data_IF_842384340376
#
_entry.id   IF_842384340376
#
_cell.length_a   1.000
_cell.length_b   1.000
_cell.length_c   1.000
_cell.angle_alpha   90.00
_cell.angle_beta   90.00
_cell.angle_gamma   90.00
#
_symmetry.space_group_name_H-M   'P 1'
#
loop_
_entity.id
_entity.type
_entity.pdbx_description
1 polymer ?
#
# COMPACT_ATOMS: atom_id res chain seq x y z
N UNK A 1 -32.45 38.23 -5.19
CA UNK A 1 -32.21 37.53 -4.50
C UNK A 1 -30.68 36.45 -4.53
N UNK A 2 -29.39 37.03 -4.41
CA UNK A 2 -28.19 36.85 -4.50
C UNK A 2 -28.32 35.84 -3.43
N UNK A 3 -28.41 34.82 -3.64
CA UNK A 3 -28.03 33.29 -2.98
C UNK A 3 -26.23 33.38 -2.61
N UNK A 4 -26.07 33.68 -1.39
CA UNK A 4 -23.86 33.50 -0.94
C UNK A 4 -23.96 32.18 -1.35
N UNK A 5 -23.12 31.96 -2.22
CA UNK A 5 -22.28 30.85 -1.96
C UNK A 5 -21.98 30.05 -0.98
N UNK A 6 -22.13 28.68 -0.58
CA UNK A 6 -21.65 28.39 0.58
C UNK A 6 -20.30 28.40 0.81
N UNK A 7 -19.85 29.17 2.19
CA UNK A 7 -18.58 29.27 2.59
C UNK A 7 -17.99 27.99 2.91
N UNK A 8 -16.30 27.94 2.01
CA UNK A 8 -15.83 26.55 1.85
C UNK A 8 -15.49 26.15 3.61
N UNK A 9 -15.57 25.10 3.81
CA UNK A 9 -15.26 24.76 5.38
C UNK A 9 -13.80 24.86 5.73
N UNK A 10 -13.05 25.38 7.07
CA UNK A 10 -12.29 25.22 7.16
C UNK A 10 -11.50 24.09 7.31
N UNK A 11 -10.25 23.97 6.99
CA UNK A 11 -9.56 22.54 6.60
C UNK A 11 -9.36 21.59 7.92
N UNK A 12 -9.37 22.19 9.16
CA UNK A 12 -9.86 21.37 10.48
C UNK A 12 -11.05 20.91 10.28
N UNK A 13 -11.98 21.50 9.95
CA UNK A 13 -13.24 20.74 9.90
C UNK A 13 -13.91 19.83 9.00
N UNK A 14 -13.17 20.02 7.53
CA UNK A 14 -12.90 19.50 6.63
C UNK A 14 -12.48 18.23 6.68
N UNK A 15 -11.67 18.38 7.28
CA UNK A 15 -10.42 16.83 8.16
C UNK A 15 -11.01 16.41 9.25
N UNK A 16 -12.15 16.72 10.52
CA UNK A 16 -13.01 16.04 11.23
C UNK A 16 -13.81 15.17 10.38
N UNK A 17 -14.27 15.95 9.24
CA UNK A 17 -15.38 15.16 8.48
C UNK A 17 -14.94 14.08 7.76
N UNK A 18 -14.18 14.49 7.21
CA UNK A 18 -13.34 13.09 6.43
C UNK A 18 -12.65 11.88 7.36
N UNK A 19 -12.56 12.41 8.68
CA UNK A 19 -11.86 11.43 9.76
C UNK A 19 -13.23 10.73 10.31
N UNK A 20 -14.54 11.41 10.25
CA UNK A 20 -15.60 10.58 11.26
C UNK A 20 -16.18 9.85 9.85
N UNK A 21 -16.24 10.19 8.70
CA UNK A 21 -16.94 9.67 7.38
C UNK A 21 -16.28 8.01 7.24
N UNK A 22 -14.91 8.31 7.37
CA UNK A 22 -13.92 7.04 7.09
C UNK A 22 -14.09 6.11 8.60
N UNK A 23 -14.26 6.96 9.71
CA UNK A 23 -14.70 5.96 10.54
C UNK A 23 -15.80 4.75 10.52
N UNK A 24 -16.58 5.20 9.88
CA UNK A 24 -17.97 4.73 9.53
C UNK A 24 -17.80 3.64 8.18
N UNK A 25 -17.14 3.62 7.59
CA UNK A 25 -16.46 2.52 6.72
C UNK A 25 -16.48 1.45 7.03
N UNK A 26 -17.73 0.34 6.54
CA UNK A 26 -17.49 -1.26 7.07
C UNK A 26 -17.77 -1.86 5.76
N UNK A 27 -17.10 -3.26 5.76
CA UNK A 27 -16.67 -3.97 4.63
C UNK A 27 -17.31 -5.47 5.04
N UNK A 28 -18.47 -5.24 5.61
CA UNK A 28 -19.27 -6.30 6.33
C UNK A 28 -19.08 -7.50 5.04
N UNK A 29 -19.51 -8.78 5.40
CA UNK A 29 -18.77 -10.27 4.52
C UNK A 29 -18.28 -9.51 3.51
N UNK A 30 -16.68 -9.47 3.30
CA UNK A 30 -15.82 -9.00 2.79
C UNK A 30 -15.95 -10.05 1.21
N UNK A 31 -15.72 -11.32 2.17
CA UNK A 31 -15.95 -12.54 1.18
C UNK A 31 -17.13 -12.30 -0.54
N UNK A 32 -18.40 -12.20 0.39
CA UNK A 32 -19.34 -12.27 -1.08
C UNK A 32 -19.56 -10.54 -1.58
N UNK A 33 -18.40 -10.14 -1.08
CA UNK A 33 -17.96 -8.43 -2.05
C UNK A 33 -16.81 -8.51 -3.17
N UNK A 34 -16.20 -9.97 -2.96
CA UNK A 34 -15.23 -9.68 -3.76
C UNK A 34 -15.99 -10.89 -5.24
N UNK A 35 -15.71 -10.19 -6.46
CA UNK A 35 -15.99 -11.32 -7.77
C UNK A 35 -14.99 -12.15 -8.09
N UNK A 36 -15.17 -13.70 -8.09
CA UNK A 36 -14.36 -14.22 -8.08
C UNK A 36 -13.37 -14.90 -6.87
N UNK A 37 -12.07 -15.72 -7.01
CA UNK A 37 -11.44 -16.14 -6.20
C UNK A 37 -10.49 -14.96 -5.81
N UNK A 38 -10.55 -14.57 -4.82
CA UNK A 38 -9.37 -13.73 -4.17
C UNK A 38 -7.84 -13.96 -4.56
N UNK A 39 -6.86 -13.53 -4.82
CA UNK A 39 -5.33 -13.84 -4.80
C UNK A 39 -5.14 -14.16 -3.76
N UNK A 40 -5.32 -13.46 -2.54
CA UNK A 40 -4.87 -14.65 -0.70
C UNK A 40 -6.20 -14.11 0.06
N UNK A 41 -6.48 -14.93 0.71
CA UNK A 41 -7.50 -15.16 2.09
C UNK A 41 -7.11 -15.72 3.04
N UNK A 42 -6.34 -15.08 4.28
CA UNK A 42 -6.78 -15.73 5.38
C UNK A 42 -7.50 -15.06 6.30
N UNK A 43 -7.93 -15.73 7.71
CA UNK A 43 -8.41 -15.52 9.10
C UNK A 43 -7.40 -15.32 9.79
N UNK A 44 -7.65 -14.44 10.98
CA UNK A 44 -6.87 -14.67 12.40
C UNK A 44 -7.62 -14.79 13.63
N UNK A 45 -6.49 -15.43 14.53
CA UNK A 45 -7.48 -16.02 15.94
C UNK A 45 -8.16 -14.77 16.47
N UNK A 46 -7.57 -13.66 16.14
CA UNK A 46 -7.85 -12.19 16.69
C UNK A 46 -9.18 -11.58 16.14
N UNK A 47 -9.64 -12.44 14.93
CA UNK A 47 -10.88 -11.72 14.42
C UNK A 47 -10.28 -11.32 13.11
N UNK A 48 -9.70 -11.07 12.65
CA UNK A 48 -9.17 -10.03 11.65
C UNK A 48 -9.09 -10.87 10.18
N UNK A 49 -9.90 -10.42 8.94
CA UNK A 49 -9.39 -11.16 7.96
C UNK A 49 -8.92 -10.14 6.95
N UNK A 50 -7.72 -11.34 6.50
CA UNK A 50 -6.79 -10.79 5.18
C UNK A 50 -7.52 -11.14 4.10
N UNK A 51 -7.49 -10.59 3.08
CA UNK A 51 -7.93 -10.50 1.44
C UNK A 51 -7.31 -9.73 0.92
N UNK A 52 -6.35 -10.07 -0.44
CA UNK A 52 -5.89 -9.77 -1.58
C UNK A 52 -6.58 -9.90 -2.64
N UNK A 53 -7.26 -8.83 -3.41
CA UNK A 53 -7.94 -9.06 -4.42
C UNK A 53 -7.24 -7.75 -5.21
N UNK A 54 -7.84 -7.85 -7.32
CA UNK A 54 -7.56 -7.07 -7.97
C UNK A 54 -8.73 -6.03 -7.55
N UNK A 55 -8.17 -4.49 -8.03
CA UNK A 55 -9.58 -3.83 -7.73
C UNK A 55 -10.82 -3.61 -8.85
N UNK A 56 -10.27 -4.35 -10.09
CA UNK A 56 -12.09 -5.36 -10.66
C UNK A 56 -12.78 -5.90 -10.12
N UNK A 57 -12.21 -6.92 -8.96
CA UNK A 57 -12.83 -7.72 -8.31
C UNK A 57 -13.95 -6.86 -7.19
N UNK A 58 -13.37 -6.01 -7.27
CA UNK A 58 -14.21 -5.10 -5.72
C UNK A 58 -15.53 -4.03 -6.35
N UNK A 59 -16.50 -3.95 -5.71
CA UNK A 59 -17.78 -2.98 -5.97
C UNK A 59 -17.21 -1.77 -6.59
N UNK A 60 -17.56 -1.32 -7.35
CA UNK A 60 -17.14 0.61 -7.50
C UNK A 60 -17.26 1.20 -6.09
N UNK A 61 -18.40 0.72 -5.15
CA UNK A 61 -18.51 1.53 -4.37
C UNK A 61 -17.47 1.07 -2.78
N UNK A 62 -17.38 0.07 -3.07
CA UNK A 62 -16.17 -0.73 -1.95
C UNK A 62 -14.71 0.05 -1.85
N UNK A 63 -14.25 0.49 -3.60
CA UNK A 63 -13.18 0.48 -3.76
C UNK A 63 -13.24 2.31 -3.64
N UNK A 64 -14.30 3.00 -3.95
CA UNK A 64 -14.26 4.10 -3.23
C UNK A 64 -14.17 4.82 -1.71
N UNK A 65 -14.92 3.50 -1.12
CA UNK A 65 -14.40 3.22 0.39
C UNK A 65 -13.02 2.81 1.14
N UNK A 66 -12.11 2.03 0.19
CA UNK A 66 -10.78 1.76 0.15
C UNK A 66 -10.13 3.41 -0.35
N UNK A 67 -10.10 4.09 -0.86
CA UNK A 67 -10.15 5.58 -1.34
C UNK A 67 -10.01 6.70 -0.11
N UNK A 68 -11.62 6.68 0.63
CA UNK A 68 -11.64 6.94 1.61
C UNK A 68 -10.76 7.12 2.49
N UNK A 69 -10.61 5.99 3.07
CA UNK A 69 -9.73 5.40 4.13
C UNK A 69 -8.45 5.46 4.05
N UNK A 70 -7.84 5.59 3.08
CA UNK A 70 -6.78 5.68 2.70
C UNK A 70 -7.03 7.64 3.16
N UNK A 71 -7.53 8.02 2.18
CA UNK A 71 -7.18 10.13 2.60
C UNK A 71 -7.03 10.15 4.04
N UNK A 72 -8.34 9.36 4.67
CA UNK A 72 -8.21 9.58 6.12
C UNK A 72 -7.02 9.08 7.09
N UNK A 73 -6.39 8.48 6.75
CA UNK A 73 -4.91 7.87 7.30
C UNK A 73 -3.80 9.07 7.12
N UNK A 74 -4.09 9.73 5.71
CA UNK A 74 -3.05 10.33 5.14
C UNK A 74 -3.18 11.43 6.02
N UNK A 75 -4.62 11.89 6.07
CA UNK A 75 -4.69 13.45 7.15
C UNK A 75 -4.35 13.56 8.48
N UNK A 76 -4.79 11.63 9.00
CA UNK A 76 -4.62 11.40 10.25
C UNK A 76 -2.83 11.55 10.52
N UNK A 77 -1.70 11.30 9.82
CA UNK A 77 -0.43 11.91 9.90
C UNK A 77 -0.25 12.48 9.79
N UNK A 78 -0.68 14.09 8.72
CA UNK A 78 -0.28 15.15 8.17
C UNK A 78 0.28 14.93 6.99
N UNK A 79 -0.14 12.98 6.17
CA UNK A 79 1.19 13.26 5.23
C UNK A 79 0.52 14.27 3.82
N UNK A 80 -0.67 14.56 3.83
CA UNK A 80 -1.24 15.42 3.13
C UNK A 80 -1.40 16.86 3.29
N UNK A 81 -1.22 17.61 2.36
CA UNK A 81 -1.95 19.31 2.85
C UNK A 81 -3.10 18.98 2.81
N UNK A 82 -3.97 19.47 4.69
CA UNK A 82 -4.55 19.44 4.38
C UNK A 82 -5.72 20.53 3.92
N UNK A 83 -5.41 21.77 3.65
CA UNK A 83 -5.91 23.05 3.13
C UNK A 83 -6.07 22.78 2.02
N UNK A 84 -4.90 22.05 1.19
CA UNK A 84 -5.57 21.90 -0.21
C UNK A 84 -6.49 20.88 -0.29
N UNK A 85 -6.53 19.62 0.37
CA UNK A 85 -7.53 18.49 0.46
C UNK A 85 -9.06 19.23 0.97
N UNK A 86 -9.20 20.55 1.68
CA UNK A 86 -10.23 20.81 1.67
C UNK A 86 -10.54 21.88 0.96
N UNK A 87 -9.55 22.68 0.30
CA UNK A 87 -9.90 23.63 -0.88
C UNK A 87 -10.13 22.45 -2.07
N UNK A 88 -9.93 21.62 -2.69
CA UNK A 88 -10.20 20.74 -3.31
C UNK A 88 -11.69 19.79 -3.67
N UNK A 89 -12.09 19.56 -1.92
CA UNK A 89 -13.32 19.45 -1.29
C UNK A 89 -13.08 17.56 -1.42
N UNK A 90 -11.69 17.19 -0.91
CA UNK A 90 -11.62 15.88 -1.34
C UNK A 90 -11.96 15.22 -0.19
N UNK A 91 -13.03 14.39 -0.67
CA UNK A 91 -13.22 13.36 0.53
C UNK A 91 -12.82 11.45 0.06
N UNK A 92 -11.93 11.51 -0.89
CA UNK A 92 -11.68 10.16 -0.67
C UNK A 92 -9.92 10.30 -1.98
N UNK A 93 -9.44 9.48 -1.32
CA UNK A 93 -7.89 9.91 -2.80
C UNK A 93 -8.00 9.80 -3.84
N UNK A 94 -7.41 10.50 -4.75
CA UNK A 94 -7.81 10.84 -6.45
C UNK A 94 -7.12 9.27 -6.63
N UNK A 95 -8.25 8.98 -7.66
CA UNK A 95 -8.07 7.24 -8.47
C UNK A 95 -7.99 7.75 -9.38
N UNK A 96 -7.26 7.01 -11.00
CA UNK A 96 -7.74 6.82 -11.97
C UNK A 96 -8.19 5.35 -12.56
N UNK A 97 -8.83 4.97 -14.04
CA UNK A 97 -8.93 3.68 -14.51
C UNK A 97 -7.84 2.29 -14.26
N UNK A 98 -6.73 3.15 -14.32
CA UNK A 98 -5.93 2.08 -13.87
C UNK A 98 -5.63 1.40 -12.47
N UNK A 99 -6.64 1.99 -11.90
CA UNK A 99 -6.50 1.48 -10.40
C UNK A 99 -7.42 0.36 -10.15
N UNK A 100 -8.21 -0.14 -11.48
CA UNK A 100 -8.94 -1.29 -11.46
C UNK A 100 -8.20 -2.53 -11.67
N UNK A 101 -6.58 -2.19 -12.03
CA UNK A 101 -5.51 -3.37 -12.23
C UNK A 101 -4.25 -3.49 -11.03
N UNK A 102 -4.63 -2.41 -10.29
CA UNK A 102 -4.05 -2.81 -8.84
C UNK A 102 -4.99 -3.60 -7.99
N UNK A 103 -3.42 -4.47 -7.18
CA UNK A 103 -3.87 -5.60 -6.35
C UNK A 103 -4.18 -4.43 -5.38
N UNK A 104 -4.83 -4.90 -4.34
CA UNK A 104 -5.27 -4.51 -2.80
C UNK A 104 -5.70 -5.08 -1.86
N UNK A 105 -4.54 -5.03 -0.83
CA UNK A 105 -4.39 -6.24 0.47
C UNK A 105 -5.59 -5.00 1.05
N UNK A 106 -6.74 -5.97 1.89
CA UNK A 106 -7.31 -5.33 3.13
C UNK A 106 -7.18 -6.03 4.59
N UNK A 107 -7.12 -5.69 5.41
CA UNK A 107 -7.31 -6.35 6.75
C UNK A 107 -8.38 -5.83 7.40
N UNK A 108 -9.67 -6.45 7.41
CA UNK A 108 -11.07 -6.00 7.69
C UNK A 108 -10.94 -6.96 9.49
N UNK A 109 -11.49 -6.17 10.54
CA UNK A 109 -12.10 -7.01 11.69
C UNK A 109 -13.49 -7.45 10.47
N UNK A 110 -13.23 -8.81 11.42
CA UNK A 110 -14.76 -9.59 11.21
C UNK A 110 -16.05 -9.44 11.42
N UNK A 111 -15.84 -8.84 12.86
CA UNK A 111 -17.19 -8.60 13.66
C UNK A 111 -17.76 -7.28 13.76
N UNK A 112 -16.94 -6.51 12.94
CA UNK A 112 -17.80 -4.83 12.73
C UNK A 112 -17.63 -3.96 11.10
N UNK A 113 -16.96 -5.59 10.01
CA UNK A 113 -16.81 -4.89 8.70
C UNK A 113 -15.70 -3.70 8.56
N UNK A 114 -14.62 -3.47 10.18
CA UNK A 114 -13.95 -2.10 9.33
C UNK A 114 -12.51 -2.69 8.83
N UNK A 115 -12.15 -1.74 8.12
CA UNK A 115 -10.89 -1.96 7.79
C UNK A 115 -10.03 -1.09 8.66
N UNK A 116 -8.74 -2.16 8.84
CA UNK A 116 -7.85 -2.05 10.08
C UNK A 116 -6.35 -1.85 9.22
N UNK A 117 -6.10 -2.49 7.96
CA UNK A 117 -4.90 -2.73 7.55
C UNK A 117 -4.99 -2.89 5.96
N UNK A 118 -4.38 -1.83 5.06
CA UNK A 118 -3.97 -1.35 3.28
C UNK A 118 -2.91 -1.78 3.14
N UNK A 119 -2.77 -2.49 2.24
CA UNK A 119 -1.51 -2.23 0.67
C UNK A 119 -2.10 -2.32 -0.78
N UNK A 120 -0.91 -1.98 -1.01
CA UNK A 120 -1.01 -2.01 -2.67
C UNK A 120 -0.17 -2.67 -3.46
N UNK A 121 -0.56 -2.84 -4.33
CA UNK A 121 0.62 -3.21 -5.41
C UNK A 121 0.16 -2.68 -6.66
N UNK A 122 0.58 -1.20 -7.26
CA UNK A 122 0.10 -0.65 -8.25
C UNK A 122 0.45 -1.18 -9.94
N UNK A 123 -0.28 -1.45 -10.82
CA UNK A 123 0.35 -1.80 -11.93
C UNK A 123 0.51 -0.20 -12.87
N UNK A 124 0.91 -0.40 -13.79
CA UNK A 124 1.85 0.60 -14.63
C UNK A 124 0.20 1.07 -15.39
N UNK A 125 0.72 2.73 -15.68
CA UNK A 125 -0.34 3.40 -16.25
C UNK A 125 0.10 3.33 -17.67
N UNK A 126 1.25 2.68 -18.43
CA UNK A 126 1.81 2.83 -19.46
C UNK A 126 1.13 2.13 -20.57
N UNK A 127 1.27 2.34 -21.48
CA UNK A 127 0.73 1.61 -22.73
C UNK A 127 1.07 0.22 -22.57
N UNK A 128 -0.31 -1.02 -23.33
CA UNK A 128 0.08 -2.61 -22.93
C UNK A 128 1.67 -3.07 -23.88
N UNK A 129 1.70 -1.83 -24.76
CA UNK A 129 3.02 -2.43 -25.88
C UNK A 129 4.33 -1.43 -25.15
N UNK A 130 4.68 -0.58 -24.34
CA UNK A 130 5.37 0.38 -23.98
C UNK A 130 6.85 -0.52 -23.34
N UNK A 131 7.49 -0.01 -23.09
CA UNK A 131 8.99 -0.77 -22.49
C UNK A 131 9.37 0.80 -21.76
N UNK A 132 10.11 -0.01 -20.60
CA UNK A 132 10.62 1.23 -19.83
C UNK A 132 11.64 2.41 -20.97
N UNK A 133 12.21 1.86 -21.65
CA UNK A 133 12.72 2.87 -22.64
C UNK A 133 12.08 3.96 -23.44
N UNK A 134 10.83 3.35 -23.94
CA UNK A 134 10.30 4.08 -24.65
C UNK A 134 9.44 5.79 -24.27
N UNK A 135 9.48 6.17 -25.40
CA UNK A 135 8.91 7.79 -25.30
C UNK A 135 6.95 7.47 -24.86
N UNK A 136 6.31 6.03 -24.48
CA UNK A 136 4.76 5.84 -24.46
C UNK A 136 5.15 5.64 -23.01
N UNK A 137 6.35 5.34 -22.35
CA UNK A 137 6.43 4.80 -21.27
C UNK A 137 5.81 5.70 -19.85
N UNK A 138 4.66 5.53 -19.28
CA UNK A 138 4.86 6.70 -18.12
C UNK A 138 5.66 6.13 -16.56
N UNK A 139 5.83 7.56 -16.37
CA UNK A 139 6.69 7.33 -15.05
C UNK A 139 5.81 6.72 -13.75
N UNK A 140 6.39 5.43 -13.21
CA UNK A 140 6.09 5.55 -11.81
C UNK A 140 6.21 6.23 -10.77
N UNK A 141 5.71 6.07 -9.66
CA UNK A 141 6.04 7.06 -8.57
C UNK A 141 6.83 7.57 -8.20
N UNK A 142 7.78 6.71 -8.07
CA UNK A 142 9.51 6.51 -7.66
C UNK A 142 10.01 6.93 -8.47
N UNK A 143 10.14 6.62 -9.87
CA UNK A 143 10.43 7.20 -11.06
C UNK A 143 10.61 8.95 -11.04
N UNK A 144 9.41 9.47 -11.04
CA UNK A 144 8.84 10.60 -11.08
C UNK A 144 9.54 11.55 -9.39
N UNK A 145 9.71 10.66 -8.45
CA UNK A 145 9.80 11.15 -6.74
C UNK A 145 11.03 11.26 -7.23
N UNK A 146 11.80 10.47 -6.88
CA UNK A 146 13.46 10.41 -7.55
C UNK A 146 14.18 10.73 -8.42
N UNK A 147 13.50 11.02 -9.37
CA UNK A 147 14.35 11.33 -10.82
C UNK A 147 15.28 10.20 -11.55
N UNK A 148 15.00 9.01 -10.68
CA UNK A 148 15.42 8.27 -11.67
C UNK A 148 14.69 7.75 -13.03
N UNK A 149 15.50 6.89 -13.60
CA UNK A 149 15.07 6.12 -14.69
C UNK A 149 15.15 4.35 -14.88
N UNK A 150 13.39 4.09 -14.45
CA UNK A 150 13.70 2.70 -14.14
C UNK A 150 13.97 1.84 -14.72
N UNK A 151 14.65 2.43 -16.85
CA UNK A 151 15.23 1.86 -17.93
C UNK A 151 16.18 1.73 -17.65
N UNK A 152 17.38 2.66 -16.66
CA UNK A 152 18.66 1.79 -16.45
C UNK A 152 18.70 0.73 -15.23
N UNK A 153 18.06 0.78 -14.46
CA UNK A 153 18.05 -0.15 -13.33
C UNK A 153 18.29 -1.48 -13.87
N UNK A 154 16.46 -1.64 -14.61
CA UNK A 154 15.71 -3.11 -14.91
C UNK A 154 15.96 -3.35 -16.54
N UNK A 155 16.74 -2.29 -17.47
CA UNK A 155 16.79 -2.37 -18.92
C UNK A 155 16.19 -2.00 -19.49
N UNK A 156 15.96 -0.44 -20.21
CA UNK A 156 15.12 -0.28 -21.20
C UNK A 156 14.63 -1.36 -22.51
N UNK A 157 14.72 -2.24 -22.38
CA UNK A 157 13.83 -3.19 -23.34
C UNK A 157 12.30 -3.93 -22.11
N UNK A 158 12.85 -3.66 -20.75
CA UNK A 158 11.66 -4.32 -20.37
C UNK A 158 10.35 -3.38 -19.99
N UNK A 159 9.34 -4.25 -20.69
CA UNK A 159 8.24 -4.34 -20.65
C UNK A 159 7.37 -3.52 -19.65
N UNK A 160 7.08 -2.56 -19.60
CA UNK A 160 6.53 -1.71 -18.41
C UNK A 160 5.21 -2.59 -17.77
N UNK A 161 4.33 -3.11 -18.33
CA UNK A 161 3.73 -3.86 -17.78
C UNK A 161 4.11 -4.86 -16.38
N UNK A 162 5.21 -4.98 -17.06
CA UNK A 162 5.93 -6.27 -15.98
C UNK A 162 6.79 -5.19 -14.63
N UNK A 163 6.46 -4.74 -14.15
CA UNK A 163 6.93 -3.66 -13.00
C UNK A 163 5.50 -3.25 -12.79
N UNK A 164 5.65 -3.70 -11.07
CA UNK A 164 5.39 -3.38 -10.37
C UNK A 164 5.47 -2.08 -9.28
N UNK A 165 4.65 -1.28 -8.88
CA UNK A 165 4.54 -0.13 -7.61
C UNK A 165 4.30 -1.04 -6.30
N UNK A 166 5.10 -1.17 -5.35
CA UNK A 166 4.62 -1.56 -3.44
C UNK A 166 4.19 -0.04 -2.88
N UNK A 167 3.09 0.30 -2.73
CA UNK A 167 2.96 1.44 -2.09
C UNK A 167 2.25 1.38 -1.03
N UNK A 168 1.37 2.40 0.10
CA UNK A 168 0.49 2.55 0.79
C UNK A 168 0.44 1.51 1.76
N UNK A 169 1.82 0.88 2.01
CA UNK A 169 1.27 -0.31 3.34
C UNK A 169 0.75 0.69 4.54
N UNK A 170 -0.27 0.69 4.89
CA UNK A 170 -0.57 1.39 6.52
C UNK A 170 -1.70 0.33 7.14
N UNK A 171 -1.65 1.19 8.17
CA UNK A 171 -2.42 0.75 8.89
C UNK A 171 -3.95 1.80 9.42
N UNK A 172 -5.14 1.28 10.33
CA UNK A 172 -5.78 2.42 10.75
C UNK A 172 -4.89 3.12 12.15
N UNK A 173 -4.43 4.04 12.05
CA UNK A 173 -4.26 4.83 12.86
C UNK A 173 -4.93 5.09 14.14
N UNK A 174 -6.11 5.01 14.20
CA UNK A 174 -7.39 5.22 14.92
C UNK A 174 -6.92 4.04 16.30
N UNK A 175 -6.60 3.10 15.96
CA UNK A 175 -6.58 1.38 16.84
C UNK A 175 -5.62 2.20 17.87
N UNK A 176 -6.75 1.80 18.93
CA UNK A 176 -5.73 2.16 20.22
C UNK A 176 -4.68 0.87 20.69
N UNK A 177 -3.83 0.42 21.78
CA UNK A 177 -2.45 0.10 21.22
C UNK A 177 -3.29 -1.45 21.79
N UNK A 178 -3.36 -2.27 21.06
CA UNK A 178 -3.64 -3.51 21.31
C UNK A 178 -2.69 -4.93 20.76
N UNK A 179 -2.78 -5.51 21.00
CA UNK A 179 -2.39 -7.45 20.15
C UNK A 179 -2.92 -7.10 18.62
N UNK A 180 -4.33 -6.77 18.47
CA UNK A 180 -4.74 -6.84 16.44
C UNK A 180 -3.80 -5.73 16.81
N UNK A 181 -3.69 -4.68 16.84
CA UNK A 181 -3.13 -3.18 16.26
C UNK A 181 -1.71 -3.60 16.21
N UNK A 182 -0.26 -4.76 16.68
CA UNK A 182 0.51 -5.39 16.06
C UNK A 182 0.52 -6.09 15.40
N UNK A 183 -0.68 -6.48 15.59
CA UNK A 183 -0.45 -7.96 14.20
C UNK A 183 -0.98 -7.29 12.53
N UNK A 184 -1.51 -6.16 13.07
CA UNK A 184 -2.54 -5.95 11.73
C UNK A 184 -1.12 -5.81 10.57
N UNK A 185 -0.18 -4.90 10.54
CA UNK A 185 1.37 -4.40 9.47
C UNK A 185 1.60 -5.96 8.93
N UNK A 186 1.67 -6.97 9.58
CA UNK A 186 2.18 -8.07 9.01
C UNK A 186 0.78 -8.63 8.68
N UNK A 187 -0.15 -8.77 9.03
CA UNK A 187 -1.45 -9.39 7.88
C UNK A 187 -0.96 -8.86 6.78
N UNK A 188 -0.88 -7.16 6.77
CA UNK A 188 -1.15 -5.91 5.72
C UNK A 188 0.01 -6.91 4.59
N UNK A 189 1.62 -6.82 5.21
CA UNK A 189 2.94 -7.72 4.25
C UNK A 189 2.08 -9.11 4.30
N UNK A 190 1.47 -9.86 4.79
CA UNK A 190 0.92 -11.22 4.23
C UNK A 190 1.04 -11.20 2.89
N UNK A 191 -0.27 -10.52 2.85
CA UNK A 191 -1.17 -10.43 2.07
C UNK A 191 -0.56 -9.98 0.61
N UNK A 192 0.06 -8.79 0.80
CA UNK A 192 0.39 -8.01 0.07
C UNK A 192 1.87 -8.76 -0.33
N UNK A 193 2.59 -9.75 0.36
CA UNK A 193 3.62 -10.79 -0.31
C UNK A 193 3.10 -11.76 -1.09
N UNK A 194 1.59 -12.03 -0.41
CA UNK A 194 1.21 -13.05 -2.14
C UNK A 194 0.90 -12.42 -3.58
N UNK A 195 0.41 -11.25 -2.76
CA UNK A 195 0.37 -10.46 -4.57
C UNK A 195 1.23 -9.95 -5.60
N UNK A 196 2.17 -9.85 -4.46
CA UNK A 196 4.08 -9.58 -5.60
C UNK A 196 4.25 -11.04 -5.91
N UNK A 197 4.12 -12.29 -5.43
CA UNK A 197 4.56 -13.47 -5.57
C UNK A 197 3.87 -13.93 -6.94
N UNK A 198 2.28 -13.45 -6.73
CA UNK A 198 1.45 -13.94 -8.26
C UNK A 198 1.49 -13.01 -9.69
N UNK A 199 2.31 -11.26 -9.28
CA UNK A 199 2.95 -10.48 -9.95
C UNK A 199 3.91 -11.02 -11.07
N UNK A 200 4.56 -11.36 -9.94
CA UNK A 200 6.32 -11.71 -9.90
C UNK A 200 5.82 -13.61 -11.30
N UNK A 201 5.49 -14.05 -10.83
CA UNK A 201 5.00 -15.65 -11.52
C UNK A 201 4.08 -15.37 -12.52
N UNK A 202 3.39 -14.27 -12.97
CA UNK A 202 2.02 -14.59 -13.96
C UNK A 202 3.24 -13.64 -14.87
N UNK A 203 3.51 -12.35 -15.02
CA UNK A 203 4.08 -11.08 -15.56
C UNK A 203 5.07 -10.19 -15.33
N UNK A 204 5.49 -10.16 -14.08
CA UNK A 204 6.30 -9.57 -13.19
C UNK A 204 7.52 -9.72 -13.57
N UNK A 205 8.57 -8.65 -14.00
CA UNK A 205 9.82 -8.68 -13.80
C UNK A 205 10.18 -8.28 -12.97
N UNK A 206 9.83 -7.51 -11.80
CA UNK A 206 10.29 -6.93 -10.76
C UNK A 206 8.81 -5.88 -10.13
N UNK A 207 9.30 -5.63 -8.52
CA UNK A 207 8.57 -4.58 -7.49
C UNK A 207 9.60 -3.81 -7.51
N UNK A 208 8.85 -2.53 -7.47
CA UNK A 208 9.71 -1.11 -7.34
C UNK A 208 8.86 -0.17 -5.72
N UNK A 209 9.41 0.82 -5.24
CA UNK A 209 8.99 1.22 -4.45
C UNK A 209 9.89 1.87 -3.45
N UNK A 210 9.32 2.75 -2.63
CA UNK A 210 10.73 3.84 -1.60
C UNK A 210 10.06 3.02 -0.23
N UNK A 211 11.02 3.21 0.74
CA UNK A 211 10.48 3.10 1.88
C UNK A 211 11.81 3.44 3.18
N UNK A 212 11.22 3.88 4.60
CA UNK A 212 12.62 3.67 5.23
C UNK A 212 13.27 2.26 5.54
N UNK A 213 14.78 2.68 5.86
CA UNK A 213 15.15 1.27 6.32
C UNK A 213 14.72 0.57 7.30
N UNK A 214 14.84 1.39 8.39
CA UNK A 214 14.17 0.72 9.69
C UNK A 214 12.58 0.14 9.45
N UNK A 215 12.09 0.60 8.49
CA UNK A 215 10.55 0.10 7.91
C UNK A 215 10.21 -0.74 6.92
N UNK A 216 9.51 -0.30 6.20
CA UNK A 216 9.39 -1.06 5.03
C UNK A 216 10.54 -1.80 4.31
N UNK A 217 11.49 -1.24 4.11
CA UNK A 217 12.48 -1.79 3.92
C UNK A 217 13.34 -3.41 4.60
N UNK A 218 13.60 -2.91 5.77
CA UNK A 218 13.43 -3.93 6.82
C UNK A 218 12.43 -5.32 6.75
N UNK A 219 11.64 -4.77 6.93
CA UNK A 219 10.32 -5.80 7.21
C UNK A 219 10.13 -6.59 5.85
N UNK A 220 10.28 -6.32 4.14
CA UNK A 220 10.60 -6.98 3.23
C UNK A 220 11.82 -7.50 3.05
N UNK A 221 12.82 -6.95 3.64
CA UNK A 221 14.14 -8.52 4.11
C UNK A 221 13.67 -9.55 4.73
N UNK A 222 13.19 -9.28 5.90
CA UNK A 222 12.88 -9.65 6.98
C UNK A 222 11.30 -11.00 6.54
N UNK A 223 10.76 -10.43 5.30
CA UNK A 223 9.43 -11.58 4.14
C UNK A 223 10.46 -12.42 3.32
N UNK A 224 11.52 -12.44 3.23
CA UNK A 224 12.89 -13.14 2.30
C UNK A 224 12.62 -12.70 0.88
N UNK A 225 12.79 -11.12 0.69
CA UNK A 225 12.18 -10.68 -0.44
C UNK A 225 14.05 -10.39 -0.53
N UNK A 226 14.74 -10.32 -1.58
CA UNK A 226 15.72 -9.66 -2.09
C UNK A 226 15.71 -7.93 -2.59
N UNK A 227 15.91 -7.36 -1.29
CA UNK A 227 15.70 -5.76 -1.78
C UNK A 227 16.74 -5.65 -1.72
N UNK A 228 17.22 -5.08 -3.29
CA UNK A 228 18.14 -3.38 -3.46
C UNK A 228 17.66 -2.54 -3.45
N UNK A 229 18.10 -1.70 -2.52
CA UNK A 229 17.82 -0.01 -2.26
C UNK A 229 18.85 0.53 -3.52
N UNK A 230 18.50 1.99 -3.54
CA UNK A 230 19.35 2.34 -4.44
C UNK A 230 19.28 3.84 -4.02
N UNK A 231 20.98 4.33 -4.00
CA UNK A 231 21.00 5.65 -3.17
C UNK A 231 20.77 6.29 -3.82
N UNK A 232 19.60 6.96 -4.14
CA UNK A 232 18.89 8.57 -4.98
C UNK A 232 18.63 8.93 -3.87
N UNK A 233 18.84 10.01 -3.79
CA UNK A 233 17.99 11.18 -2.81
C UNK A 233 16.48 11.51 -3.73
N UNK A 234 15.20 11.76 -2.88
CA UNK A 234 14.23 11.96 -3.49
C UNK A 234 14.48 13.55 -3.76
N UNK A 235 13.72 13.73 -5.12
CA UNK A 235 14.05 15.18 -5.67
C UNK A 235 12.77 15.93 -4.60
N UNK A 236 13.17 17.31 -4.86
CA UNK A 236 12.73 18.35 -3.95
C UNK A 236 10.92 18.09 -3.67
N UNK A 237 10.23 17.70 -3.07
CA UNK A 237 8.90 18.37 -3.79
C UNK A 237 8.07 19.40 -4.20
N UNK A 238 7.20 19.37 -5.44
CA UNK A 238 6.57 20.05 -5.79
C UNK A 238 5.75 20.76 -4.47
N UNK A 239 5.88 21.99 -3.86
CA UNK A 239 5.14 22.59 -2.64
C UNK A 239 3.89 23.01 -3.20
N UNK A 240 3.26 22.47 -4.69
CA UNK A 240 1.67 22.53 -4.97
C UNK A 240 1.64 21.03 -4.67
N UNK A 241 2.00 20.26 -4.64
CA UNK A 241 1.75 18.75 -4.60
C UNK A 241 0.64 18.62 -3.31
N UNK A 242 -0.24 17.79 -3.57
CA UNK A 242 -1.23 17.09 -2.19
C UNK A 242 -0.32 16.33 -0.98
N UNK A 243 0.64 15.69 -1.52
CA UNK A 243 1.50 15.03 -0.64
C UNK A 243 2.83 15.54 -0.14
N UNK A 244 3.20 17.11 -0.78
CA UNK A 244 4.18 17.49 0.12
C UNK A 244 4.55 17.12 1.52
N UNK A 245 3.98 17.30 2.28
CA UNK A 245 4.02 17.22 3.81
C UNK A 245 4.77 15.96 4.14
N UNK A 246 4.53 14.66 3.23
CA UNK A 246 5.25 13.15 3.20
C UNK A 246 6.67 13.03 3.22
N UNK A 247 7.11 14.66 2.47
CA UNK A 247 8.77 14.42 2.19
C UNK A 247 9.42 15.17 2.95
N UNK A 248 8.48 16.10 3.97
CA UNK A 248 8.89 16.73 4.57
C UNK A 248 9.72 16.03 6.20
N UNK A 249 9.60 14.47 5.99
CA UNK A 249 9.74 13.86 6.85
C UNK A 249 11.37 13.81 7.35
N UNK A 250 11.44 13.22 9.14
CA UNK A 250 13.02 13.48 9.18
C UNK A 250 13.99 12.20 9.04
N UNK A 251 12.72 11.07 8.52
CA UNK A 251 13.93 10.09 7.92
C UNK A 251 13.86 9.82 6.35
N UNK A 252 14.39 9.80 5.70
CA UNK A 252 14.85 9.68 4.60
C UNK A 252 14.10 7.97 4.02
N UNK A 253 13.56 8.10 2.93
CA UNK A 253 12.82 7.01 2.56
C UNK A 253 14.04 6.58 1.16
N UNK A 254 14.67 5.45 0.83
CA UNK A 254 15.49 4.63 -0.25
C UNK A 254 14.32 4.05 -1.45
N UNK A 255 14.61 4.56 -2.71
CA UNK A 255 13.73 3.76 -3.83
C UNK A 255 14.45 2.30 -3.18
N UNK A 256 13.88 1.25 -4.05
CA UNK A 256 14.00 -0.15 -4.14
C UNK A 256 13.43 -0.76 -5.10
N UNK A 257 14.10 -1.74 -5.55
CA UNK A 257 13.60 -3.15 -5.94
C UNK A 257 13.52 -4.24 -5.10
N UNK A 258 12.37 -5.02 -5.69
CA UNK A 258 12.40 -6.29 -5.08
C UNK A 258 12.29 -7.24 -6.38
N UNK A 259 13.15 -8.18 -5.88
CA UNK A 259 12.75 -9.22 -6.92
C UNK A 259 12.65 -11.00 -6.01
N UNK A 260 12.26 -11.30 -6.55
CA UNK A 260 12.35 -12.80 -5.73
C UNK A 260 13.61 -13.68 -5.05
N UNK A 261 13.05 -13.95 -3.94
CA UNK A 261 14.27 -14.66 -3.11
C UNK A 261 13.99 -16.16 -2.88
N UNK A 262 14.93 -16.64 -3.04
CA UNK A 262 14.58 -18.28 -2.61
C UNK A 262 14.25 -18.95 -1.32
N UNK A 263 14.08 -17.86 -0.58
CA UNK A 263 13.34 -18.07 1.09
C UNK A 263 12.08 -17.81 0.93
N UNK A 264 11.44 -16.95 0.25
CA UNK A 264 10.22 -15.92 0.37
C UNK A 264 9.32 -17.15 0.70
N UNK A 265 9.00 -17.92 -0.05
CA UNK A 265 8.10 -19.12 0.41
C UNK A 265 8.19 -19.87 1.71
N UNK A 266 9.15 -20.51 1.93
CA UNK A 266 9.56 -20.81 3.17
C UNK A 266 9.15 -19.77 4.34
N UNK A 267 9.96 -18.75 4.35
CA UNK A 267 9.33 -17.48 5.28
C UNK A 267 7.85 -16.62 5.06
N UNK A 268 6.82 -17.34 4.25
CA UNK A 268 6.03 -16.78 4.62
C UNK A 268 5.24 -17.76 4.74
N UNK A 269 4.93 -19.04 5.10
CA UNK A 269 4.75 -20.13 5.80
C UNK A 269 5.22 -19.96 6.97
N UNK A 270 6.41 -19.50 7.78
CA UNK A 270 6.58 -19.43 8.79
C UNK A 270 6.22 -18.42 9.76
N UNK A 271 5.86 -16.49 8.77
CA UNK A 271 4.83 -15.88 9.10
C UNK A 271 3.66 -16.22 9.56
N UNK A 272 3.08 -17.43 8.36
CA UNK A 272 1.47 -18.04 8.58
C UNK A 272 1.24 -18.85 10.20
N UNK A 273 2.30 -19.44 10.44
CA UNK A 273 2.81 -19.74 11.75
C UNK A 273 2.51 -18.97 13.17
N UNK A 274 3.55 -18.33 12.65
CA UNK A 274 3.60 -17.25 13.76
C UNK A 274 2.11 -16.68 13.98
N UNK A 275 1.34 -15.62 12.47
CA UNK A 275 0.49 -15.40 13.46
C UNK A 275 -0.86 -15.90 13.42
N UNK A 276 -1.03 -17.21 13.30
CA UNK A 276 -2.15 -18.06 13.43
C UNK A 276 -1.44 -18.98 15.30
N UNK A 277 -0.63 -17.92 15.32
CA UNK A 277 -0.11 -18.61 17.13
C UNK A 277 -0.90 -17.51 17.60
N UNK A 278 -1.21 -16.36 17.40
CA UNK A 278 -1.99 -15.31 18.24
C UNK A 278 -0.57 -14.59 18.92
N UNK A 279 1.05 -15.01 18.59
CA UNK A 279 1.69 -14.49 19.64
C UNK A 279 2.79 -13.11 18.81
N UNK A 280 1.74 -12.52 17.89
CA UNK A 280 2.61 -11.36 17.26
C UNK A 280 3.34 -10.43 17.82
N UNK A 281 3.48 -9.92 19.17
CA UNK A 281 4.31 -9.32 19.67
C UNK A 281 6.13 -9.17 19.66
N UNK A 282 6.23 -10.61 18.48
CA UNK A 282 8.18 -10.62 18.49
C UNK A 282 8.00 -11.32 16.98
N UNK A 283 7.09 -11.13 15.92
CA UNK A 283 6.89 -11.26 14.83
C UNK A 283 8.36 -11.28 13.57
N UNK A 284 9.20 -9.32 14.28
CA UNK A 284 10.09 -9.25 13.32
C UNK A 284 11.40 -10.45 13.99
N UNK A 285 11.57 -10.40 15.24
CA UNK A 285 12.25 -11.11 15.69
C UNK A 285 12.51 -13.02 15.76
N UNK A 286 11.20 -13.59 15.51
CA UNK A 286 11.07 -14.84 15.37
C UNK A 286 11.18 -15.12 13.72
N UNK A 287 11.09 -13.97 12.77
CA UNK A 287 11.52 -13.99 11.31
C UNK A 287 12.54 -14.08 10.95
N UNK A 288 13.60 -13.01 12.04
CA UNK A 288 15.21 -13.03 12.16
C UNK A 288 15.92 -14.23 12.18
N UNK A 289 15.31 -14.83 13.95
CA UNK A 289 16.06 -16.09 14.00
C UNK A 289 16.01 -17.30 13.17
N UNK A 290 14.52 -17.26 12.47
CA UNK A 290 14.30 -18.08 11.61
C UNK A 290 15.52 -17.99 10.17
N UNK A 291 15.40 -16.82 9.67
CA UNK A 291 16.34 -16.40 8.26
C UNK A 291 17.64 -16.99 9.17
N UNK A 292 18.61 -16.52 10.15
CA UNK A 292 19.21 -16.93 10.44
C UNK A 292 20.39 -18.62 10.60
N UNK A 293 18.68 -19.57 11.07
CA UNK A 293 18.87 -20.75 11.27
C UNK A 293 18.84 -21.37 9.53
N UNK A 294 18.71 -20.53 8.15
CA UNK A 294 18.50 -21.16 7.43
C UNK A 294 20.18 -20.90 6.30
N UNK A 295 20.71 -19.61 7.06
CA UNK A 295 22.11 -18.81 6.00
C UNK A 295 23.30 -19.85 6.53
#
# INVERSE_FOLDING_TARGET
>A
MTTAAPATPSAAAHRERVLREAAEIRLPDLDSLVDGEPLFRSASPEGLLTVTVRGAQLPPARLDDVYRFRLAQYLKRGWIDAERAAGAGLTAEPRDAHSLQDQHTLVVEEETGRLRGYGTLAHTRSPAHARLGDAAHLPFVVERDYGLRLADVLGAGTPARRVWEGKRLMRDYAMERSQAAVSVPWWVYRGWAEGCLRALAEDGAAIVGDGKPNGAILQLSLLGFRVRTLDVPALPADPTDLFAPMWDQQQRSYPFVLTDGEDLRPTLDHLDAILASGQTGSVAARLTAFQEARS
#
